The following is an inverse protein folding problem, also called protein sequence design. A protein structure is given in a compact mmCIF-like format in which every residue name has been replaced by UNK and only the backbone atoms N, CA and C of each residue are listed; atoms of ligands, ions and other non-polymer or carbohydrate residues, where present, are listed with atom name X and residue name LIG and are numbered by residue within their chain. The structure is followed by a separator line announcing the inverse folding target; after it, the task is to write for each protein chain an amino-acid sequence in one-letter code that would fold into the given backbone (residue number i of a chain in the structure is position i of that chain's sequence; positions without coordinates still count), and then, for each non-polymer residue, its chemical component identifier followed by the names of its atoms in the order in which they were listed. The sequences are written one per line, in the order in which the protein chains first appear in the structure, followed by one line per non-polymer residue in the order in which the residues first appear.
data_IF_733833383055
#
_entry.id   IF_733833383055
#
_cell.length_a   1.000
_cell.length_b   1.000
_cell.length_c   1.000
_cell.angle_alpha   90.00
_cell.angle_beta   90.00
_cell.angle_gamma   90.00
#
_symmetry.space_group_name_H-M   'P 1'
#
loop_
_entity.id
_entity.type
_entity.pdbx_description
1 polymer ?
#
# COMPACT_ATOMS: atom_id res chain seq x y z
N UNK A 1 -0.73 -26.56 -69.49
CA UNK A 1 -0.85 -24.90 -69.12
C UNK A 1 -1.35 -24.93 -67.41
N UNK A 2 -0.23 -24.01 -67.32
CA UNK A 2 -0.39 -23.66 -65.73
C UNK A 2 -0.12 -25.06 -64.28
N UNK A 3 0.96 -25.16 -64.25
CA UNK A 3 0.97 -25.80 -62.47
C UNK A 3 1.24 -24.55 -61.53
N UNK A 4 0.11 -24.87 -60.53
CA UNK A 4 -0.11 -24.36 -59.50
C UNK A 4 0.55 -24.57 -58.55
N UNK A 5 1.93 -24.57 -57.50
CA UNK A 5 1.97 -25.11 -56.27
C UNK A 5 1.84 -24.26 -55.75
N UNK A 6 0.93 -24.62 -54.67
CA UNK A 6 1.15 -23.70 -53.20
C UNK A 6 1.71 -24.28 -52.52
N UNK A 7 3.21 -23.13 -52.10
CA UNK A 7 4.00 -23.53 -51.08
C UNK A 7 2.77 -22.87 -49.85
N UNK A 8 2.51 -23.75 -49.34
CA UNK A 8 2.23 -23.44 -48.06
C UNK A 8 2.95 -23.06 -46.71
N UNK A 9 3.54 -21.70 -46.31
CA UNK A 9 4.55 -21.34 -45.52
C UNK A 9 3.69 -21.68 -44.48
N UNK A 10 4.18 -22.95 -43.61
CA UNK A 10 4.09 -22.75 -42.18
C UNK A 10 4.50 -21.67 -41.25
N UNK A 11 3.65 -19.98 -41.22
CA UNK A 11 4.30 -19.46 -40.09
C UNK A 11 4.22 -20.20 -39.16
N UNK A 12 5.49 -20.34 -38.61
CA UNK A 12 5.58 -20.85 -37.25
C UNK A 12 5.28 -18.89 -36.30
N UNK A 13 4.08 -19.11 -35.79
CA UNK A 13 4.42 -17.84 -34.85
C UNK A 13 5.18 -17.99 -33.83
N UNK A 14 6.48 -17.44 -33.78
CA UNK A 14 7.26 -16.88 -32.91
C UNK A 14 6.14 -16.45 -31.93
N UNK A 15 6.44 -17.41 -30.77
CA UNK A 15 5.61 -16.71 -29.59
C UNK A 15 7.10 -16.22 -28.88
N UNK A 16 6.97 -14.82 -28.91
CA UNK A 16 8.10 -14.15 -27.79
C UNK A 16 7.05 -14.51 -26.38
N UNK A 17 8.50 -15.18 -25.94
CA UNK A 17 7.84 -15.47 -24.41
C UNK A 17 8.07 -13.91 -24.24
N UNK A 18 7.17 -13.23 -24.15
CA UNK A 18 7.28 -12.39 -23.10
C UNK A 18 7.62 -13.04 -21.85
N UNK A 19 8.93 -12.70 -21.26
CA UNK A 19 8.71 -12.70 -19.92
C UNK A 19 8.15 -11.85 -19.22
N UNK A 20 6.92 -12.45 -18.42
CA UNK A 20 6.10 -11.77 -17.61
C UNK A 20 7.30 -11.47 -16.12
N UNK A 21 7.58 -10.24 -15.77
CA UNK A 21 8.36 -10.37 -14.31
C UNK A 21 7.90 -9.55 -13.71
N UNK A 22 7.76 -9.65 -12.26
CA UNK A 22 7.25 -8.64 -11.22
C UNK A 22 7.94 -7.66 -10.57
N UNK A 23 7.34 -6.73 -10.24
CA UNK A 23 8.47 -5.87 -9.33
C UNK A 23 8.30 -6.68 -7.80
N UNK A 24 9.11 -6.46 -6.87
CA UNK A 24 8.99 -7.45 -5.75
C UNK A 24 8.14 -6.38 -4.59
N UNK A 25 7.75 -7.36 -3.88
CA UNK A 25 7.25 -7.05 -2.67
C UNK A 25 7.91 -7.76 -1.48
N UNK A 26 7.55 -7.26 -0.12
CA UNK A 26 7.88 -7.71 1.42
C UNK A 26 6.43 -8.30 1.92
N UNK A 27 6.37 -9.56 2.62
CA UNK A 27 5.69 -9.68 3.58
C UNK A 27 5.67 -8.94 4.90
N UNK A 28 4.29 -9.09 5.49
CA UNK A 28 3.95 -7.53 6.33
C UNK A 28 3.80 -8.07 7.51
N UNK A 29 3.65 -10.00 7.79
CA UNK A 29 2.77 -10.54 9.26
C UNK A 29 3.86 -10.79 9.80
N UNK A 30 3.33 -10.92 11.27
CA UNK A 30 4.06 -10.90 12.42
C UNK A 30 3.83 -12.51 13.00
N UNK A 31 4.91 -12.86 13.46
CA UNK A 31 6.38 -12.70 13.71
C UNK A 31 6.83 -13.51 12.45
N UNK A 32 8.26 -13.53 12.45
CA UNK A 32 9.71 -13.29 13.24
C UNK A 32 9.65 -11.73 13.41
N UNK A 33 8.96 -11.13 13.29
CA UNK A 33 9.23 -9.07 14.39
C UNK A 33 9.27 -9.68 15.81
N UNK A 34 10.36 -8.59 16.43
CA UNK A 34 10.14 -8.70 17.56
C UNK A 34 9.79 -6.73 17.89
N UNK A 35 10.22 -6.23 19.11
CA UNK A 35 9.15 -7.36 20.17
C UNK A 35 8.13 -7.83 20.46
N UNK A 36 7.39 -9.05 21.12
CA UNK A 36 6.41 -9.69 21.62
C UNK A 36 6.27 -9.21 23.38
N UNK A 37 4.81 -9.03 23.72
CA UNK A 37 3.83 -8.61 22.53
C UNK A 37 4.34 -6.70 22.07
N UNK A 38 3.34 -6.76 20.93
CA UNK A 38 3.68 -5.14 20.67
C UNK A 38 2.20 -5.28 20.19
N UNK A 39 1.58 -4.03 20.18
CA UNK A 39 0.29 -3.82 20.20
C UNK A 39 0.02 -2.61 18.51
N UNK A 40 0.15 -3.41 17.40
CA UNK A 40 0.46 -2.55 16.63
C UNK A 40 -0.29 -3.09 15.32
N UNK A 41 -1.84 -3.79 15.96
CA UNK A 41 -2.93 -4.07 15.12
C UNK A 41 -3.98 -4.04 16.01
N UNK A 42 -5.29 -4.08 15.48
CA UNK A 42 -6.85 -3.49 16.14
C UNK A 42 -6.74 -4.86 17.28
N UNK A 43 -7.10 -3.91 18.20
CA UNK A 43 -7.08 -4.57 19.72
C UNK A 43 -8.83 -4.73 20.36
N UNK A 44 -9.22 -4.44 19.66
CA UNK A 44 -10.77 -4.43 20.52
C UNK A 44 -11.99 -4.48 19.68
N UNK A 45 -12.94 -5.38 19.87
CA UNK A 45 -14.62 -5.30 18.88
C UNK A 45 -15.09 -3.92 19.10
N UNK A 46 -15.74 -3.88 17.88
CA UNK A 46 -16.73 -4.24 17.01
C UNK A 46 -15.41 -5.13 15.46
N UNK A 47 -14.37 -4.61 15.92
CA UNK A 47 -13.44 -5.36 14.09
C UNK A 47 -13.63 -6.61 14.09
N UNK A 48 -13.72 -7.15 13.39
CA UNK A 48 -13.53 -8.90 13.23
C UNK A 48 -12.08 -9.25 12.05
N UNK A 49 -11.26 -9.96 13.16
CA UNK A 49 -11.29 -10.47 13.75
C UNK A 49 -10.63 -9.76 15.12
N UNK A 50 -11.11 -9.86 16.70
CA UNK A 50 -10.97 -8.92 17.43
C UNK A 50 -9.61 -9.31 18.16
N UNK A 51 -8.96 -8.94 18.04
CA UNK A 51 -7.32 -9.52 18.95
C UNK A 51 -6.07 -9.80 18.23
N UNK A 52 -6.19 -8.60 17.18
CA UNK A 52 -4.51 -8.70 16.49
C UNK A 52 -3.70 -7.23 16.92
N UNK A 53 -3.21 -7.39 18.02
CA UNK A 53 -2.36 -6.47 18.76
C UNK A 53 -1.15 -6.88 17.67
N UNK A 54 -0.50 -8.03 16.87
CA UNK A 54 0.51 -8.22 16.28
C UNK A 54 0.77 -7.90 14.89
N UNK A 55 -0.85 -7.28 14.92
CA UNK A 55 -0.77 -7.67 13.05
C UNK A 55 -0.16 -9.09 12.34
N UNK A 56 -0.45 -10.41 13.26
CA UNK A 56 -0.06 -11.73 12.50
C UNK A 56 -1.10 -11.77 11.46
N UNK A 57 -2.05 -10.63 10.56
CA UNK A 57 -2.50 -11.29 9.92
C UNK A 57 -1.93 -9.82 8.32
N UNK A 58 -0.89 -8.70 8.64
CA UNK A 58 -0.56 -8.43 7.99
C UNK A 58 -1.52 -6.73 7.84
N UNK A 59 -1.16 -5.51 7.20
CA UNK A 59 -2.20 -4.57 7.34
C UNK A 59 -3.46 -4.60 7.16
N UNK A 60 -4.39 -4.30 8.37
CA UNK A 60 -6.16 -4.19 7.65
C UNK A 60 -6.47 -3.10 7.15
N UNK A 61 -7.91 -3.27 6.94
CA UNK A 61 -8.43 -2.84 5.91
C UNK A 61 -10.05 -2.44 6.14
N UNK A 62 -10.91 -1.60 6.06
CA UNK A 62 -12.29 -1.71 6.81
C UNK A 62 -13.00 -0.79 5.19
N UNK A 63 -14.07 -1.61 4.52
CA UNK A 63 -14.63 -0.81 3.77
C UNK A 63 -15.50 0.19 4.02
N UNK A 64 -15.41 1.35 3.52
CA UNK A 64 -15.64 2.68 4.13
C UNK A 64 -17.63 2.21 3.98
N UNK A 65 -18.04 1.73 3.15
CA UNK A 65 -19.28 2.07 2.82
C UNK A 65 -20.29 0.87 3.79
N UNK A 66 -20.02 -0.05 4.23
CA UNK A 66 -20.26 -0.36 5.66
C UNK A 66 -19.95 -0.89 6.80
N UNK A 67 -18.57 -0.27 6.56
CA UNK A 67 -17.94 0.01 7.87
C UNK A 67 -17.74 -1.53 8.94
N UNK A 68 -17.61 -2.55 8.38
CA UNK A 68 -17.61 -3.52 9.43
C UNK A 68 -17.37 -4.64 8.35
N UNK A 69 -16.98 -4.73 6.84
CA UNK A 69 -16.19 -5.68 6.24
C UNK A 69 -14.77 -5.51 6.41
N UNK A 70 -13.80 -6.12 6.73
CA UNK A 70 -12.74 -5.96 7.25
C UNK A 70 -12.18 -7.02 6.45
N UNK A 71 -11.02 -6.81 5.84
CA UNK A 71 -9.83 -7.86 4.71
C UNK A 71 -8.31 -7.31 5.41
N UNK A 72 -7.26 -7.89 5.18
CA UNK A 72 -6.08 -7.58 5.46
C UNK A 72 -5.28 -8.53 4.32
N UNK A 73 -3.95 -7.78 4.19
CA UNK A 73 -2.94 -7.56 3.23
C UNK A 73 -1.44 -8.44 4.14
N UNK A 74 -1.25 -9.20 3.45
CA UNK A 74 0.33 -9.72 3.78
C UNK A 74 1.28 -8.88 3.23
N UNK A 75 1.18 -8.61 2.01
CA UNK A 75 2.65 -7.85 1.69
C UNK A 75 2.01 -6.42 1.72
N UNK A 76 3.52 -5.50 1.19
CA UNK A 76 3.99 -4.56 0.76
C UNK A 76 4.64 -4.27 -0.37
N UNK A 77 4.65 -3.27 -1.27
CA UNK A 77 5.08 -2.88 -2.44
C UNK A 77 5.98 -1.76 -2.65
N UNK A 78 6.77 -1.57 -2.86
CA UNK A 78 7.68 0.01 -2.65
C UNK A 78 8.44 0.02 -3.71
N UNK A 79 8.41 1.19 -3.83
CA UNK A 79 8.94 1.64 -5.07
C UNK A 79 10.36 2.07 -4.71
N UNK A 80 11.42 2.71 -3.85
CA UNK A 80 12.91 2.44 -3.84
C UNK A 80 13.48 3.13 -2.71
N UNK A 81 13.46 1.34 -1.61
CA UNK A 81 13.56 1.49 -0.49
C UNK A 81 15.40 1.66 -0.97
N UNK A 82 15.57 2.03 0.66
CA UNK A 82 17.25 1.57 1.04
C UNK A 82 18.35 0.65 0.78
N UNK A 83 19.44 0.36 -0.13
CA UNK A 83 19.96 1.12 -1.09
C UNK A 83 19.66 1.63 -2.41
N UNK A 84 18.15 1.59 -3.14
CA UNK A 84 17.81 1.88 -3.93
C UNK A 84 17.29 0.46 -4.78
N UNK A 85 16.72 -0.41 -3.79
CA UNK A 85 16.11 -1.18 -4.56
C UNK A 85 14.54 -1.29 -4.45
N UNK A 86 13.58 -2.16 -4.79
CA UNK A 86 11.93 -1.71 -4.66
C UNK A 86 11.82 -1.45 -6.46
N UNK A 87 10.24 -1.68 -6.99
CA UNK A 87 9.77 -0.94 -8.17
C UNK A 87 10.52 -1.29 -9.51
N UNK A 88 10.91 -2.53 -9.10
CA UNK A 88 11.38 -3.11 -10.21
C UNK A 88 12.42 -2.08 -11.29
N UNK A 89 12.29 -2.08 -12.66
CA UNK A 89 12.83 -1.50 -13.68
C UNK A 89 12.16 0.21 -13.47
N UNK A 90 11.06 0.65 -13.50
CA UNK A 90 10.09 1.71 -12.88
C UNK A 90 10.98 2.39 -12.00
N UNK A 91 11.66 1.46 -11.23
CA UNK A 91 12.32 1.85 -9.66
C UNK A 91 11.43 2.81 -8.42
N UNK A 92 12.51 4.46 -8.49
CA UNK A 92 10.71 5.10 -8.08
C UNK A 92 9.80 5.41 -8.22
N UNK A 93 9.65 5.42 -9.88
CA UNK A 93 8.50 5.68 -10.57
C UNK A 93 7.51 4.09 -10.81
N UNK A 94 8.08 3.32 -9.91
CA UNK A 94 6.81 2.45 -9.57
C UNK A 94 5.55 2.59 -8.96
N UNK A 95 5.67 3.61 -7.95
CA UNK A 95 4.36 4.20 -7.54
C UNK A 95 4.65 5.55 -7.34
N UNK A 96 3.87 6.11 -8.63
CA UNK A 96 3.73 7.58 -9.36
C UNK A 96 2.67 7.93 -9.12
N UNK A 97 2.81 9.02 -8.47
CA UNK A 97 1.29 10.23 -9.15
C UNK A 97 1.82 11.52 -9.07
N UNK A 98 0.92 12.48 -9.69
CA UNK A 98 1.20 14.18 -9.85
C UNK A 98 -0.37 14.45 -10.45
N UNK A 99 -0.32 15.80 -9.37
CA UNK A 99 -1.40 16.77 -9.70
C UNK A 99 -1.87 16.95 -11.14
N UNK A 100 -3.24 16.62 -11.48
CA UNK A 100 -4.27 16.86 -12.99
C UNK A 100 -4.87 17.53 -12.85
N UNK A 101 -5.14 18.33 -11.46
CA UNK A 101 -5.98 19.50 -11.39
C UNK A 101 -6.08 20.51 -9.87
N UNK A 102 -6.50 21.13 -9.68
CA UNK A 102 -6.18 21.94 -8.52
C UNK A 102 -7.33 23.48 -8.80
N UNK A 103 -8.08 23.27 -7.49
CA UNK A 103 -9.16 24.53 -7.15
C UNK A 103 -8.06 25.24 -6.11
N UNK A 104 -8.97 26.75 -7.01
CA UNK A 104 -8.29 28.09 -6.01
C UNK A 104 -9.15 28.84 -5.82
N UNK A 105 -8.98 29.28 -4.15
CA UNK A 105 -9.95 29.53 -3.40
C UNK A 105 -10.00 31.64 -4.02
N UNK A 106 -10.39 32.54 -2.88
CA UNK A 106 -10.62 33.62 -2.65
C UNK A 106 -9.12 34.24 -2.45
N UNK A 107 -9.17 35.38 -2.59
CA UNK A 107 -7.83 36.48 -1.66
C UNK A 107 -7.03 35.49 -1.18
N UNK A 108 -5.55 35.84 -1.73
CA UNK A 108 -4.47 34.76 -1.01
C UNK A 108 -4.22 33.15 -2.12
N UNK A 109 -5.12 33.47 -2.81
CA UNK A 109 -5.16 31.76 -3.67
C UNK A 109 -5.09 31.15 -2.94
N UNK A 110 -5.82 30.34 -1.78
CA UNK A 110 -5.22 28.89 -1.43
C UNK A 110 -5.46 27.98 -2.26
N UNK A 111 -5.20 26.70 -1.89
CA UNK A 111 -5.75 25.67 -2.55
C UNK A 111 -6.81 25.06 -1.75
N UNK A 112 -8.01 24.69 -2.30
CA UNK A 112 -9.41 24.37 -1.68
C UNK A 112 -9.31 22.91 -1.92
N UNK A 113 -9.07 22.32 -3.26
CA UNK A 113 -9.10 20.99 -4.06
C UNK A 113 -8.04 20.90 -4.55
N UNK A 114 -7.61 19.71 -4.89
CA UNK A 114 -6.97 18.53 -5.99
C UNK A 114 -7.19 17.50 -5.83
N UNK A 115 -6.55 16.98 -7.47
CA UNK A 115 -6.51 15.69 -7.41
C UNK A 115 -5.57 15.30 -8.04
N UNK A 116 -5.32 13.57 -7.78
CA UNK A 116 -3.79 13.11 -8.85
C UNK A 116 -4.18 11.73 -9.64
N UNK A 117 -3.55 11.83 -9.91
CA UNK A 117 -3.52 10.40 -10.96
C UNK A 117 -2.38 9.99 -10.22
N UNK A 118 -2.66 8.67 -10.08
CA UNK A 118 -1.48 7.77 -9.41
C UNK A 118 -1.62 6.48 -10.17
N UNK A 119 -0.44 5.95 -10.55
CA UNK A 119 -0.36 4.84 -10.89
C UNK A 119 0.49 4.07 -10.64
N UNK A 120 0.60 2.70 -10.16
CA UNK A 120 1.25 1.74 -9.75
C UNK A 120 1.12 0.71 -11.00
N UNK A 121 2.96 0.55 -11.53
CA UNK A 121 3.55 -0.18 -12.04
C UNK A 121 4.01 -1.55 -11.48
N UNK A 122 3.90 -3.20 -11.80
CA UNK A 122 4.25 -4.08 -11.56
C UNK A 122 5.19 -5.37 -12.72
N UNK A 123 6.18 -4.06 -12.64
CA UNK A 123 7.11 -4.55 -13.93
C UNK A 123 8.53 -5.75 -13.46
N UNK A 124 9.78 -5.36 -13.80
CA UNK A 124 10.75 -6.66 -13.40
C UNK A 124 11.38 -6.51 -12.40
N UNK A 125 11.98 -7.83 -11.55
CA UNK A 125 12.09 -7.22 -10.35
C UNK A 125 13.71 -7.04 -10.77
N UNK A 126 14.18 -6.17 -9.87
CA UNK A 126 15.92 -6.09 -9.27
C UNK A 126 16.34 -7.18 -9.06
N UNK A 127 17.86 -7.51 -9.67
CA UNK A 127 18.22 -8.71 -9.38
C UNK A 127 19.03 -8.70 -8.04
N UNK A 128 18.65 -7.88 -7.06
CA UNK A 128 19.23 -7.25 -6.02
C UNK A 128 18.39 -8.03 -4.47
N UNK A 129 19.42 -8.02 -3.26
CA UNK A 129 19.00 -8.42 -2.09
C UNK A 129 18.69 -7.33 -1.53
N UNK A 130 17.42 -7.78 -0.76
CA UNK A 130 16.35 -7.01 0.06
C UNK A 130 16.76 -6.71 1.60
N UNK A 131 16.53 -5.78 1.69
CA UNK A 131 16.99 -5.56 3.79
C UNK A 131 15.82 -5.99 4.35
N UNK A 132 16.15 -5.97 5.36
CA UNK A 132 15.49 -6.57 7.05
C UNK A 132 14.74 -5.14 6.99
N UNK A 133 13.42 -5.05 7.36
CA UNK A 133 12.54 -4.22 7.18
C UNK A 133 12.50 -3.67 8.97
N UNK A 134 11.86 -2.61 9.18
CA UNK A 134 12.05 -1.84 10.29
C UNK A 134 10.43 -0.71 10.46
N UNK A 135 9.90 -0.43 11.33
CA UNK A 135 8.54 0.41 11.57
C UNK A 135 8.86 1.43 12.53
N UNK A 136 8.46 2.48 12.53
CA UNK A 136 8.41 3.50 13.84
C UNK A 136 7.87 2.92 15.14
N UNK A 137 7.60 2.01 14.96
CA UNK A 137 7.27 1.16 16.28
C UNK A 137 8.15 0.13 17.12
N UNK A 138 9.86 0.05 16.82
CA UNK A 138 10.76 -0.46 17.06
C UNK A 138 10.56 -1.83 16.08
N UNK A 139 9.62 -1.98 15.72
CA UNK A 139 9.17 -3.36 15.22
C UNK A 139 10.37 -3.62 14.00
N UNK A 140 11.14 -5.30 14.50
CA UNK A 140 12.30 -5.30 13.51
C UNK A 140 12.14 -6.92 12.77
N UNK A 141 11.88 -6.92 11.50
CA UNK A 141 12.09 -8.03 10.94
C UNK A 141 13.25 -8.55 10.40
N UNK A 142 13.94 -9.81 11.40
CA UNK A 142 15.29 -10.53 10.72
C UNK A 142 14.54 -11.47 9.48
N UNK A 143 15.00 -11.33 8.39
CA UNK A 143 14.89 -12.24 7.27
C UNK A 143 15.97 -13.61 7.67
N UNK A 144 15.30 -15.00 7.41
CA UNK A 144 15.93 -16.18 7.64
C UNK A 144 16.43 -16.85 6.45
N UNK A 145 15.59 -16.21 5.23
CA UNK A 145 16.58 -16.45 3.51
C UNK A 145 15.94 -15.68 2.83
N UNK A 146 16.60 -16.01 1.66
CA UNK A 146 16.17 -14.99 1.05
C UNK A 146 14.46 -15.07 -0.16
N UNK A 147 14.09 -16.66 0.19
CA UNK A 147 12.51 -16.75 -0.40
C UNK A 147 11.51 -16.14 0.41
N UNK A 148 12.21 -15.75 1.89
CA UNK A 148 11.46 -14.74 2.94
C UNK A 148 11.53 -13.56 2.92
N UNK A 149 12.25 -12.67 1.63
CA UNK A 149 12.62 -11.31 1.19
C UNK A 149 11.89 -10.76 0.43
N UNK A 150 11.59 -11.51 -0.15
CA UNK A 150 10.89 -10.74 -1.69
C UNK A 150 9.95 -11.94 -2.38
N UNK A 151 8.43 -11.42 -2.63
CA UNK A 151 7.75 -11.91 -3.44
C UNK A 151 7.45 -11.53 -4.98
N UNK A 152 7.33 -12.34 -5.91
CA UNK A 152 7.54 -11.30 -7.43
C UNK A 152 6.38 -12.37 -8.04
N UNK A 153 5.53 -11.41 -8.12
CA UNK A 153 4.43 -11.66 -8.94
C UNK A 153 3.48 -11.20 -9.42
N UNK A 154 2.01 -11.83 -9.84
CA UNK A 154 0.89 -10.72 -9.78
C UNK A 154 0.37 -10.07 -8.58
N UNK A 155 -0.19 -8.84 -8.11
CA UNK A 155 -0.39 -7.83 -6.97
C UNK A 155 -1.70 -8.37 -7.13
N UNK A 156 -2.30 -8.92 -5.84
CA UNK A 156 -3.87 -9.62 -5.50
C UNK A 156 -4.25 -8.60 -5.14
N UNK A 157 -5.41 -7.84 -5.32
CA UNK A 157 -6.19 -7.07 -4.50
C UNK A 157 -5.67 -5.99 -3.79
N UNK A 158 -4.77 -5.02 -4.84
CA UNK A 158 -4.14 -4.13 -4.58
C UNK A 158 -4.74 -3.01 -3.53
N UNK A 159 -4.03 -2.51 -2.62
CA UNK A 159 -4.57 -1.28 -2.01
C UNK A 159 -3.73 -0.59 -2.22
N UNK A 160 -3.83 1.15 -2.52
CA UNK A 160 -3.25 2.61 -2.27
C UNK A 160 -3.83 3.21 -1.17
N UNK A 161 -2.51 3.62 0.04
CA UNK A 161 -3.02 4.16 0.99
C UNK A 161 -2.26 5.95 0.75
N UNK A 162 -2.85 6.99 1.25
CA UNK A 162 -2.66 8.15 1.47
C UNK A 162 -2.49 8.44 2.39
N UNK A 163 -1.11 8.24 3.38
CA UNK A 163 -0.95 8.82 4.84
C UNK A 163 -0.49 10.27 5.08
N UNK A 164 -0.61 10.95 3.93
CA UNK A 164 -0.51 12.64 4.01
C UNK A 164 -2.46 13.07 4.26
N UNK A 165 -3.55 12.40 4.26
CA UNK A 165 -4.83 12.83 4.23
C UNK A 165 -5.59 11.89 4.93
N UNK A 166 -6.48 12.32 5.72
CA UNK A 166 -7.76 11.97 6.41
C UNK A 166 -9.18 11.58 5.91
N UNK A 167 -9.62 10.75 5.73
CA UNK A 167 -11.19 10.74 5.59
C UNK A 167 -12.02 11.74 6.26
N UNK A 168 -12.53 12.88 5.40
CA UNK A 168 -13.21 14.03 5.74
C UNK A 168 -14.56 13.88 6.74
N UNK A 169 -15.16 12.46 7.03
CA UNK A 169 -15.83 12.03 7.26
C UNK A 169 -15.72 11.65 8.83
N UNK A 170 -14.43 11.08 9.19
CA UNK A 170 -13.53 10.40 10.18
C UNK A 170 -13.02 11.37 10.73
N UNK A 171 -13.36 12.39 12.12
CA UNK A 171 -12.76 13.29 12.86
C UNK A 171 -11.87 12.72 13.82
N UNK A 172 -11.97 11.16 13.67
CA UNK A 172 -11.08 10.40 14.88
C UNK A 172 -9.67 10.99 15.00
N UNK A 173 -8.87 11.80 15.54
CA UNK A 173 -7.59 12.16 15.47
C UNK A 173 -7.45 11.25 16.96
N UNK A 174 -5.97 11.07 17.18
CA UNK A 174 -5.74 10.53 18.22
C UNK A 174 -5.64 11.57 19.70
N UNK A 175 -6.24 11.31 20.82
CA UNK A 175 -6.78 12.34 21.70
C UNK A 175 -5.69 12.75 22.14
N UNK A 176 -4.13 12.43 22.17
CA UNK A 176 -2.99 12.98 22.44
C UNK A 176 -1.60 12.44 21.16
N UNK A 177 -1.45 13.64 20.66
CA UNK A 177 0.06 12.75 20.01
C UNK A 177 0.92 13.26 20.92
N UNK A 178 2.00 11.93 20.70
CA UNK A 178 2.64 11.26 21.65
C UNK A 178 3.71 11.48 20.59
N UNK A 179 5.29 11.47 20.66
CA UNK A 179 6.33 10.67 19.93
C UNK A 179 6.01 9.29 19.72
N UNK A 180 6.33 8.81 18.84
CA UNK A 180 6.49 8.91 17.35
C UNK A 180 5.34 10.19 16.91
N UNK A 181 3.74 10.27 17.00
CA UNK A 181 2.96 10.06 16.60
C UNK A 181 3.17 11.63 16.59
N UNK A 182 2.98 12.39 15.38
CA UNK A 182 3.01 13.74 15.26
C UNK A 182 1.21 14.06 14.42
N UNK A 183 0.89 15.16 14.50
CA UNK A 183 -0.10 15.86 13.09
C UNK A 183 1.03 17.26 13.75
N UNK A 184 1.54 18.09 12.56
CA UNK A 184 2.22 18.92 12.78
C UNK A 184 1.93 20.51 11.74
N UNK A 185 0.60 19.76 11.40
CA UNK A 185 -0.26 20.62 10.55
C UNK A 185 -1.50 21.14 11.18
N UNK A 186 -1.84 22.39 10.66
CA UNK A 186 -2.88 22.97 11.40
C UNK A 186 -4.20 23.09 10.20
N UNK A 187 -3.77 22.76 9.17
CA UNK A 187 -5.03 22.38 8.00
C UNK A 187 -4.81 20.88 7.24
N UNK A 188 -5.77 20.16 7.45
CA UNK A 188 -5.20 18.68 6.67
C UNK A 188 -6.11 18.69 5.60
N UNK A 189 -5.30 17.67 4.94
CA UNK A 189 -5.98 17.11 3.40
C UNK A 189 -6.87 15.95 3.67
N UNK A 190 -8.00 16.03 2.92
CA UNK A 190 -9.31 15.89 3.05
C UNK A 190 -9.39 14.55 2.13
N UNK A 191 -9.46 13.40 2.31
CA UNK A 191 -9.64 12.30 0.79
C UNK A 191 -11.10 12.64 0.31
N UNK A 192 -11.96 12.67 -0.63
CA UNK A 192 -13.44 12.57 -0.90
C UNK A 192 -13.89 11.50 -1.88
N UNK A 193 -13.17 10.53 -2.54
CA UNK A 193 -13.34 8.98 -3.02
C UNK A 193 -12.63 7.74 -2.72
N UNK A 194 -12.27 7.65 -1.89
CA UNK A 194 -11.57 6.61 -1.56
C UNK A 194 -12.53 5.62 -0.99
N UNK A 195 -12.27 4.43 -1.56
CA UNK A 195 -13.44 3.45 -1.28
C UNK A 195 -13.13 2.40 0.04
N UNK A 196 -11.86 2.26 0.60
CA UNK A 196 -11.46 1.69 2.00
C UNK A 196 -10.71 2.55 3.00
N UNK A 197 -10.53 2.23 4.20
CA UNK A 197 -9.94 2.49 5.31
C UNK A 197 -8.85 1.85 5.40
N UNK A 198 -7.84 2.36 5.80
CA UNK A 198 -6.50 1.09 6.05
C UNK A 198 -6.13 1.32 7.39
N UNK A 199 -6.26 0.52 8.86
CA UNK A 199 -5.78 0.95 10.20
C UNK A 199 -4.47 1.73 9.97
N UNK A 200 -4.24 2.40 10.78
CA UNK A 200 -3.16 3.31 11.00
C UNK A 200 -2.36 2.93 12.49
N UNK A 201 -1.36 2.39 13.09
CA UNK A 201 -0.61 1.61 13.32
C UNK A 201 -0.14 2.91 14.52
N UNK A 202 -1.44 2.71 15.57
CA UNK A 202 -0.92 3.74 16.66
C UNK A 202 -1.36 3.00 18.38
N UNK A 203 -0.68 3.18 19.14
CA UNK A 203 -0.95 2.79 20.77
C UNK A 203 -0.54 4.37 21.44
N UNK A 204 -1.58 3.95 23.00
CA UNK A 204 -1.40 5.00 23.84
C UNK A 204 -0.37 5.54 24.66
N UNK A 205 0.41 4.56 24.62
CA UNK A 205 2.05 4.60 25.10
C UNK A 205 2.87 3.81 24.21
N UNK A 206 4.03 3.89 23.34
CA UNK A 206 4.62 3.08 22.32
C UNK A 206 5.50 2.20 23.59
N UNK A 207 5.77 2.82 25.12
CA UNK A 207 6.49 1.32 25.77
C UNK A 207 5.63 1.17 26.78
N UNK A 208 5.02 1.58 27.21
CA UNK A 208 3.65 0.34 27.98
C UNK A 208 1.95 0.49 27.36
N UNK A 209 1.72 0.02 26.01
CA UNK A 209 0.85 0.38 25.54
C UNK A 209 -0.59 -0.46 26.35
N UNK A 210 -1.72 -0.01 26.05
CA UNK A 210 -2.61 -0.70 26.71
C UNK A 210 -3.48 -1.53 25.59
N UNK A 211 -3.37 -2.42 26.08
CA UNK A 211 -4.12 -3.61 25.09
C UNK A 211 -6.17 -3.25 24.84
N UNK A 212 -6.70 -2.28 25.62
CA UNK A 212 -8.14 -2.03 25.97
C UNK A 212 -8.12 -0.19 24.95
N UNK A 213 -7.01 0.11 24.79
CA UNK A 213 -6.99 1.30 23.98
C UNK A 213 -6.59 1.55 22.60
N UNK A 214 -6.99 0.10 21.84
CA UNK A 214 -6.24 0.16 20.51
C UNK A 214 -6.38 0.76 19.23
N UNK A 215 -6.36 2.29 19.65
CA UNK A 215 -6.59 3.17 18.80
C UNK A 215 -8.30 3.34 18.20
N UNK A 216 -8.22 3.97 16.43
CA UNK A 216 -9.49 3.56 15.89
C UNK A 216 -8.97 4.76 14.41
N UNK A 217 -8.19 4.88 14.52
CA UNK A 217 -7.52 5.50 13.50
C UNK A 217 -7.15 4.92 12.28
N UNK A 218 -7.44 5.24 11.03
CA UNK A 218 -7.60 4.97 9.91
C UNK A 218 -7.07 6.05 8.60
N UNK A 219 -6.19 5.30 7.55
CA UNK A 219 -5.98 6.06 6.11
C UNK A 219 -6.85 5.83 4.92
N UNK A 220 -7.28 6.82 4.12
CA UNK A 220 -8.12 6.55 3.50
C UNK A 220 -7.25 5.67 2.33
N UNK A 221 -7.84 4.96 1.45
CA UNK A 221 -7.47 3.98 0.97
C UNK A 221 -7.66 3.42 -0.46
N UNK A 222 -7.63 3.49 -1.53
CA UNK A 222 -7.96 2.91 -3.33
C UNK A 222 -8.06 1.77 -3.68
N UNK A 223 -9.15 1.11 -3.99
CA UNK A 223 -9.06 0.34 -4.32
C UNK A 223 -8.46 -0.49 -5.71
N UNK A 224 -7.61 -0.93 -6.45
CA UNK A 224 -7.04 -1.17 -7.57
C UNK A 224 -6.97 -2.58 -8.49
N UNK A 225 -7.79 -3.27 -7.56
CA UNK A 225 -8.08 -4.49 -7.91
C UNK A 225 -6.85 -5.45 -8.32
N UNK A 226 -6.70 -6.36 -9.17
CA UNK A 226 -5.39 -6.91 -9.80
C UNK A 226 -4.46 -6.74 -10.54
N UNK A 227 -2.86 -6.36 -10.19
CA UNK A 227 -2.27 -6.03 -11.11
C UNK A 227 -1.37 -7.04 -11.76
N UNK A 228 -1.89 -7.70 -12.57
CA UNK A 228 -0.64 -8.76 -13.16
C UNK A 228 1.02 -8.53 -13.26
N UNK A 229 1.84 -9.20 -13.69
CA UNK A 229 3.00 -9.31 -13.62
C UNK A 229 3.13 -8.76 -15.21
N UNK A 230 3.70 -7.78 -15.16
CA UNK A 230 4.53 -6.70 -16.19
C UNK A 230 3.22 -5.62 -16.76
N UNK A 231 2.30 -5.33 -15.19
CA UNK A 231 0.74 -4.72 -15.76
C UNK A 231 0.99 -3.26 -14.60
N UNK A 232 0.02 -2.45 -15.02
CA UNK A 232 -0.29 -1.54 -14.01
C UNK A 232 -1.54 -1.36 -13.65
N UNK A 233 -1.59 0.19 -12.65
CA UNK A 233 -3.34 0.40 -12.24
C UNK A 233 -3.09 1.65 -12.24
N UNK A 234 -3.96 2.29 -12.33
CA UNK A 234 -4.01 3.44 -12.12
C UNK A 234 -5.61 4.05 -11.46
N UNK A 235 -5.54 5.08 -11.03
CA UNK A 235 -6.46 5.80 -9.73
C UNK A 235 -6.62 7.29 -9.89
N UNK A 236 -7.73 8.02 -10.06
CA UNK A 236 -7.68 9.64 -9.68
C UNK A 236 -7.89 9.37 -8.53
N UNK A 237 -7.39 9.98 -7.51
CA UNK A 237 -7.74 10.72 -6.52
C UNK A 237 -8.03 11.68 -6.10
N UNK A 238 -8.81 11.86 -5.25
CA UNK A 238 -9.48 13.31 -4.97
C UNK A 238 -9.39 13.65 -3.58
N UNK A 239 -9.02 15.24 -3.44
CA UNK A 239 -8.90 15.83 -2.49
C UNK A 239 -9.47 16.84 -2.48
N UNK A 240 -10.05 17.67 -0.61
CA UNK A 240 -10.65 18.63 -0.46
C UNK A 240 -9.77 18.90 0.54
N UNK A 241 -9.65 20.62 0.49
CA UNK A 241 -8.38 21.12 1.91
C UNK A 241 -9.33 22.52 2.61
N UNK A 242 -10.68 21.97 3.42
CA UNK A 242 -11.26 22.99 3.96
C UNK A 242 -9.89 23.78 5.09
N UNK A 243 -10.27 25.04 5.52
CA UNK A 243 -10.63 26.30 4.95
C UNK A 243 -9.58 26.64 3.34
N UNK A 244 -8.66 25.92 3.46
CA UNK A 244 -7.47 26.02 2.39
C UNK A 244 -6.13 25.93 2.28
N UNK A 245 -5.30 25.41 1.68
CA UNK A 245 -3.93 25.53 2.02
C UNK A 245 -2.84 26.98 1.56
N UNK A 246 -2.90 27.79 2.09
CA UNK A 246 -2.15 28.72 2.17
C UNK A 246 -0.93 28.49 1.52
N UNK A 247 -0.44 29.75 0.50
CA UNK A 247 1.10 30.03 -0.03
C UNK A 247 2.37 29.58 0.90
N UNK A 248 2.08 30.22 1.89
CA UNK A 248 3.08 29.68 3.54
C UNK A 248 3.00 28.40 3.92
N UNK A 249 2.36 27.47 3.26
CA UNK A 249 1.90 26.03 4.11
C UNK A 249 3.44 24.96 2.67
N UNK A 250 4.47 24.84 2.89
CA UNK A 250 5.47 23.60 2.65
C UNK A 250 4.48 22.71 1.53
N UNK A 251 3.64 22.54 1.35
CA UNK A 251 2.98 21.49 0.89
C UNK A 251 2.10 22.08 -0.67
N UNK A 252 1.94 23.33 -0.44
CA UNK A 252 1.51 24.12 -1.71
C UNK A 252 2.40 24.01 -2.25
N UNK A 253 3.71 24.69 -2.26
CA UNK A 253 4.57 24.75 -3.52
C UNK A 253 4.90 23.17 -4.58
N UNK A 254 4.88 22.08 -3.60
CA UNK A 254 4.58 20.57 -4.14
C UNK A 254 3.94 20.61 -4.41
N UNK A 255 2.64 20.59 -4.50
CA UNK A 255 0.82 20.73 -5.12
C UNK A 255 1.17 21.33 -6.39
N UNK A 256 1.51 22.51 -6.33
CA UNK A 256 1.86 23.46 -7.27
C UNK A 256 2.58 23.11 -8.69
N UNK A 257 3.88 23.00 -7.86
CA UNK A 257 4.95 22.10 -8.94
C UNK A 257 4.94 20.86 -10.15
N UNK A 258 3.86 19.92 -8.85
CA UNK A 258 3.36 18.91 -9.48
C UNK A 258 2.39 18.68 -10.68
N UNK A 259 1.61 20.07 -10.35
CA UNK A 259 0.64 20.49 -11.50
C UNK A 259 1.32 21.10 -12.78
N UNK A 260 2.59 21.78 -12.09
CA UNK A 260 3.17 22.36 -13.40
C UNK A 260 4.15 21.28 -14.53
N UNK A 261 4.35 20.35 -13.83
CA UNK A 261 5.39 20.01 -14.43
C UNK A 261 5.68 18.29 -14.17
N UNK A 262 4.28 17.90 -13.86
CA UNK A 262 3.96 16.49 -13.72
C UNK A 262 5.09 15.66 -13.07
N UNK A 263 5.61 16.53 -12.10
CA UNK A 263 6.72 15.77 -10.70
C UNK A 263 5.51 14.55 -10.04
N UNK A 264 6.08 13.60 -9.67
CA UNK A 264 5.93 12.20 -8.93
C UNK A 264 6.18 12.95 -7.32
N UNK A 265 5.24 12.93 -6.70
CA UNK A 265 4.64 13.22 -5.36
C UNK A 265 3.99 12.04 -4.17
N UNK A 266 4.23 10.94 -5.28
CA UNK A 266 4.18 9.45 -4.33
C UNK A 266 5.27 8.83 -4.00
N UNK A 267 5.82 8.31 -2.68
CA UNK A 267 6.38 7.65 -2.55
C UNK A 267 6.74 7.13 -1.70
N UNK A 268 6.90 5.67 -1.54
CA UNK A 268 7.08 4.40 -0.44
C UNK A 268 8.40 3.68 -0.16
N UNK A 269 9.22 4.37 0.50
CA UNK A 269 10.62 4.10 0.69
C UNK A 269 10.77 3.30 2.09
N UNK A 270 10.08 3.91 3.17
CA UNK A 270 9.85 2.90 4.43
C UNK A 270 10.09 1.52 4.13
N UNK A 271 11.04 0.94 4.97
CA UNK A 271 10.92 -0.74 5.47
C UNK A 271 9.82 -0.33 6.43
N UNK A 272 9.18 0.30 6.63
CA UNK A 272 8.01 0.15 7.85
C UNK A 272 7.00 -0.80 7.41
N UNK A 273 6.48 -1.65 8.22
CA UNK A 273 5.87 -3.18 7.38
C UNK A 273 4.37 -3.08 7.56
N UNK A 274 4.21 -1.41 8.04
CA UNK A 274 2.74 -1.06 8.34
C UNK A 274 2.65 0.06 7.57
N UNK A 275 1.09 0.90 7.75
CA UNK A 275 0.82 2.13 7.79
C UNK A 275 1.51 2.91 9.76
N UNK A 276 2.71 3.83 9.50
CA UNK A 276 3.08 3.91 10.87
C UNK A 276 2.96 5.49 10.61
N UNK A 277 2.95 6.33 9.70
CA UNK A 277 2.88 7.48 9.50
C UNK A 277 1.86 8.29 9.20
N UNK A 278 0.88 8.98 9.91
CA UNK A 278 -0.30 9.56 9.29
C UNK A 278 -0.70 10.97 9.66
N UNK A 279 -0.72 11.79 8.32
CA UNK A 279 -1.11 13.10 8.79
C UNK A 279 0.05 13.88 8.36
N UNK A 280 1.00 13.20 7.71
CA UNK A 280 2.30 13.40 6.92
C UNK A 280 2.12 14.26 6.02
N UNK A 281 3.67 14.95 5.42
CA UNK A 281 3.82 15.87 4.70
C UNK A 281 3.32 15.34 2.99
N UNK A 282 3.16 15.98 2.38
CA UNK A 282 3.67 15.87 0.72
C UNK A 282 4.72 16.27 0.34
N UNK A 283 5.42 15.83 0.02
CA UNK A 283 6.77 16.23 -0.95
C UNK A 283 7.17 15.75 -2.36
N UNK A 284 7.84 16.23 -3.29
CA UNK A 284 8.51 15.82 -4.54
C UNK A 284 9.28 14.36 -4.59
N UNK A 285 8.88 13.44 -5.41
CA UNK A 285 9.53 12.39 -4.90
C UNK A 285 10.73 12.75 -5.95
N UNK A 286 12.30 12.72 -5.47
CA UNK A 286 13.14 13.08 -5.69
C UNK A 286 14.29 11.73 -6.02
N UNK A 287 13.80 10.58 -6.16
CA UNK A 287 13.95 8.80 -6.27
C UNK A 287 15.21 8.31 -5.70
N UNK A 288 14.99 9.62 -4.50
CA UNK A 288 16.47 9.04 -3.11
C UNK A 288 15.82 8.08 -2.40
N UNK A 289 16.60 6.72 -2.05
CA UNK A 289 16.30 5.58 -1.11
C UNK A 289 16.00 6.75 0.52
N UNK A 290 15.28 5.88 1.05
CA UNK A 290 15.04 6.47 2.79
C UNK A 290 17.13 6.51 3.26
N UNK A 291 16.93 6.90 4.37
CA UNK A 291 15.55 7.56 5.12
C UNK A 291 16.18 9.22 4.49
N UNK A 292 15.74 9.48 3.65
CA UNK A 292 15.48 10.72 2.64
C UNK A 292 13.84 11.34 3.25
N UNK A 293 13.60 12.68 2.92
CA UNK A 293 12.83 13.41 3.32
C UNK A 293 11.12 12.75 2.55
N UNK A 294 9.80 12.24 2.87
CA UNK A 294 9.83 13.21 4.52
C UNK A 294 10.22 12.52 5.52
N UNK A 295 10.13 13.29 6.68
CA UNK A 295 10.55 12.61 7.79
C UNK A 295 10.02 11.53 8.27
N UNK A 296 10.37 10.23 7.61
CA UNK A 296 9.87 8.67 7.75
C UNK A 296 9.99 8.44 7.07
N UNK A 297 9.41 8.84 5.47
CA UNK A 297 10.05 8.05 3.67
C UNK A 297 9.27 7.24 3.25
N UNK A 298 8.28 7.75 3.61
CA UNK A 298 6.69 7.19 2.76
C UNK A 298 5.58 8.37 2.98
N UNK A 299 4.95 8.73 1.74
CA UNK A 299 3.60 9.28 2.31
C UNK A 299 2.30 8.56 1.53
N UNK A 300 2.63 7.52 1.06
CA UNK A 300 2.08 6.85 0.32
C UNK A 300 2.50 5.14 0.63
N UNK A 301 1.60 4.25 1.20
CA UNK A 301 1.77 2.97 1.09
C UNK A 301 0.96 1.82 0.06
N UNK A 302 1.45 0.28 -0.32
CA UNK A 302 0.85 -0.05 -1.31
C UNK A 302 0.63 -1.58 -1.07
N UNK A 303 -0.33 -1.96 -0.58
CA UNK A 303 -0.53 -2.93 -0.11
C UNK A 303 -1.42 -4.02 -1.20
N UNK A 304 -0.56 -5.46 -0.79
CA UNK A 304 -1.56 -6.66 -1.95
C UNK A 304 -1.50 -8.04 -1.09
N UNK A 305 -2.28 -8.61 -1.53
CA UNK A 305 -2.31 -10.08 -1.65
C UNK A 305 -1.29 -10.74 -2.06
N UNK A 306 -1.13 -12.42 -2.00
CA UNK A 306 -0.22 -13.08 -2.85
C UNK A 306 -1.73 -14.21 -3.18
N UNK A 307 -1.24 -14.96 -4.70
CA UNK A 307 -1.83 -16.31 -4.25
C UNK A 307 -1.13 -17.44 -3.15
N UNK A 308 -1.94 -17.29 -2.16
CA UNK A 308 -1.97 -17.67 -1.13
C UNK A 308 -2.02 -19.44 -1.48
N UNK A 309 -0.75 -20.38 -1.08
CA UNK A 309 -0.24 -21.85 -1.04
C UNK A 309 -1.81 -22.66 -0.59
N UNK A 310 -2.74 -22.57 -1.49
CA UNK A 310 -4.06 -23.11 -1.15
C UNK A 310 -3.72 -24.16 0.06
N UNK A 311 -4.48 -23.75 1.11
CA UNK A 311 -4.85 -24.45 2.43
C UNK A 311 -6.01 -25.21 1.74
N UNK A 312 -5.50 -26.42 0.99
CA UNK A 312 -6.48 -27.85 0.67
C UNK A 312 -6.79 -28.09 2.35
N UNK A 313 -8.44 -27.22 2.61
CA UNK A 313 -9.11 -27.39 3.50
C UNK A 313 -9.31 -29.27 2.79
N UNK A 314 -8.93 -30.21 3.54
CA UNK A 314 -9.13 -31.17 3.04
C UNK A 314 -10.88 -31.32 2.44
N UNK A 315 -10.80 -31.36 1.58
CA UNK A 315 -12.30 -32.23 1.05
C UNK A 315 -11.65 -33.32 1.23
N UNK A 316 -11.66 -34.28 2.28
CA UNK A 316 -11.29 -35.35 2.44
C UNK A 316 -13.05 -35.91 2.84
N UNK A 317 -14.01 -35.51 3.01
CA UNK A 317 -15.57 -35.80 2.81
C UNK A 317 -16.10 -35.96 1.57
N UNK A 318 -16.24 -36.87 1.06
CA UNK A 318 -16.50 -37.48 -0.07
C UNK A 318 -16.43 -38.50 -1.03
N UNK A 319 -15.38 -38.86 -0.90
CA UNK A 319 -14.99 -40.31 -2.31
C UNK A 319 -14.79 -41.36 -1.38
N UNK A 320 -14.66 -41.53 -0.38
CA UNK A 320 -14.74 -42.87 0.33
C UNK A 320 -15.95 -43.60 0.58
N UNK A 321 -17.29 -42.49 0.63
CA UNK A 321 -18.87 -43.33 0.34
C UNK A 321 -19.28 -43.25 -0.44
N UNK A 322 -18.74 -43.72 -1.65
CA UNK A 322 -19.50 -44.19 -3.20
C UNK A 322 -19.05 -45.92 -3.26
N UNK A 323 -18.14 -46.77 -2.71
CA UNK A 323 -17.97 -48.40 -2.59
C UNK A 323 -18.19 -48.61 -1.48
N UNK A 324 -19.61 -49.15 -1.18
CA UNK A 324 -20.60 -49.64 0.04
C UNK A 324 -21.61 -49.69 -0.28
N UNK A 325 -22.00 -49.27 -1.38
CA UNK A 325 -23.81 -49.79 -1.92
C UNK A 325 -23.59 -50.14 -3.57
N UNK A 326 -23.27 -51.37 -3.98
CA UNK A 326 -24.06 -52.19 -5.02
C UNK A 326 -23.04 -53.84 -4.71
N UNK A 327 -23.63 -54.46 -3.64
CA UNK A 327 -23.97 -55.72 -3.41
C UNK A 327 -24.95 -56.11 -2.82
N UNK A 328 -26.30 -56.04 -3.23
CA UNK A 328 -27.52 -56.94 -3.14
C UNK A 328 -28.30 -56.74 -4.15
#
# INVERSE_FOLDING_TARGET
MKKITLLSAMLIPLLAIQFSFAAPSLTIIKPPVTPNPSYTGPGSPPMPPPGDPHAIYGQWFVDKLSGTIYTNRTHEFYDNVDPGWGGGYASCGAINGFVISVSWGGPGTPITAFDIMATITNDIPANSPWMAGSNSHNENRAFNSLEDQKFEGSLLDVKLTAEFAVDAALSYFPPNWIPPYVNPYSVNIEAINHDELAWYCWTDDPESPDPTNPGNFFVPTWDLGNIPQGGFASVLMQFQIPPGLLPSDPRYDVITNSLMTEADILLNRTTSLKISEWVEGIYTDTGIPYPDHPEGGSDVSVFHSIPEPGIFIGIWIGILGLYSKFEK
#
